data_IF_878290988870
#
_entry.id   IF_878290988870
#
_cell.length_a   1.000
_cell.length_b   1.000
_cell.length_c   1.000
_cell.angle_alpha   90.00
_cell.angle_beta   90.00
_cell.angle_gamma   90.00
#
_symmetry.space_group_name_H-M   'P 1'
#
loop_
_entity.id
_entity.type
_entity.pdbx_description
1 polymer ?
#
# COMPACT_ATOMS: atom_id res chain seq x y z
N UNK A 1 40.58 -34.25 22.24
CA UNK A 1 39.44 -34.15 21.29
C UNK A 1 38.86 -33.29 21.33
N UNK A 2 38.62 -32.00 20.70
CA UNK A 2 38.31 -31.10 20.66
C UNK A 2 36.86 -31.20 19.99
N UNK A 3 35.32 -30.70 20.46
CA UNK A 3 34.44 -30.70 20.35
C UNK A 3 34.38 -30.13 19.24
N UNK A 4 33.75 -30.54 17.71
CA UNK A 4 33.63 -30.21 16.50
C UNK A 4 32.50 -28.76 16.72
N UNK A 5 32.68 -27.25 16.54
CA UNK A 5 31.90 -26.46 16.00
C UNK A 5 31.08 -26.97 15.05
N UNK A 6 29.81 -27.45 14.84
CA UNK A 6 28.29 -27.83 14.43
C UNK A 6 28.34 -26.11 13.32
N UNK A 7 28.97 -26.78 12.09
CA UNK A 7 28.92 -25.62 11.07
C UNK A 7 27.12 -25.39 11.13
N UNK A 8 26.78 -24.26 11.13
CA UNK A 8 25.33 -23.91 10.87
C UNK A 8 25.12 -24.03 9.19
N UNK A 9 24.35 -25.02 9.29
CA UNK A 9 23.71 -24.93 7.75
C UNK A 9 23.47 -23.86 6.91
N UNK A 10 23.79 -23.44 6.23
CA UNK A 10 23.03 -22.40 5.02
C UNK A 10 22.17 -22.91 4.97
N UNK A 11 20.68 -22.67 5.52
CA UNK A 11 19.24 -22.67 4.88
C UNK A 11 19.79 -21.88 3.50
N UNK A 12 19.10 -22.78 2.25
CA UNK A 12 18.66 -22.74 0.90
C UNK A 12 17.32 -22.14 1.62
N UNK A 13 17.29 -20.95 1.35
CA UNK A 13 15.76 -20.58 1.75
C UNK A 13 15.01 -20.90 0.06
N UNK A 14 13.64 -21.50 0.56
CA UNK A 14 12.78 -21.92 -0.53
C UNK A 14 11.87 -20.65 -1.17
N UNK A 15 12.02 -20.41 -2.20
CA UNK A 15 11.39 -19.37 -2.98
C UNK A 15 9.73 -18.85 -2.86
N UNK A 16 9.14 -20.39 -2.19
CA UNK A 16 7.80 -20.54 -2.05
C UNK A 16 7.64 -20.06 -0.30
N UNK A 17 8.34 -20.35 0.54
CA UNK A 17 8.23 -20.18 2.09
C UNK A 17 8.04 -19.06 2.14
N UNK A 18 7.81 -18.09 1.42
CA UNK A 18 7.20 -16.22 1.56
C UNK A 18 6.42 -15.73 0.34
N UNK A 19 5.20 -15.03 0.63
CA UNK A 19 4.76 -14.39 -0.07
C UNK A 19 4.71 -12.51 0.02
N UNK A 20 4.74 -11.81 -0.92
CA UNK A 20 4.81 -10.28 -0.62
C UNK A 20 2.94 -9.90 -0.91
N UNK A 21 2.46 -9.27 0.02
CA UNK A 21 1.24 -9.37 -0.11
C UNK A 21 1.33 -7.27 -0.04
N UNK A 22 0.44 -6.80 -0.84
CA UNK A 22 0.45 -5.23 -0.82
C UNK A 22 -0.23 -4.61 0.44
N UNK A 23 0.52 -3.82 0.89
CA UNK A 23 -0.15 -2.84 1.82
C UNK A 23 -1.06 -2.28 1.28
N UNK A 24 -2.58 -2.46 1.75
CA UNK A 24 -3.84 -2.07 1.10
C UNK A 24 -4.21 -0.54 1.83
N UNK A 25 -4.36 0.49 1.46
CA UNK A 25 -5.17 1.53 1.67
C UNK A 25 -6.21 1.37 2.96
N UNK A 26 -6.66 2.42 3.59
CA UNK A 26 -7.79 1.82 4.88
C UNK A 26 -9.11 1.95 4.11
N UNK A 27 -9.58 2.97 2.98
CA UNK A 27 -10.78 2.36 1.93
C UNK A 27 -10.86 0.52 1.71
N UNK A 28 -9.51 0.45 0.94
CA UNK A 28 -9.56 -1.07 0.59
C UNK A 28 -9.51 -1.92 1.40
N UNK A 29 -8.99 -1.72 2.80
CA UNK A 29 -9.10 -2.45 3.90
C UNK A 29 -10.19 -2.94 5.12
N UNK A 30 -10.81 -1.78 5.25
CA UNK A 30 -12.18 -1.52 5.70
C UNK A 30 -13.08 -2.76 5.81
N UNK A 31 -13.91 -3.18 7.06
CA UNK A 31 -14.95 -4.05 6.78
C UNK A 31 -16.41 -2.57 6.09
N UNK A 32 -17.16 -3.68 5.14
CA UNK A 32 -18.21 -2.58 4.48
C UNK A 32 -18.92 -2.01 5.17
N UNK A 33 -18.89 -0.65 5.57
CA UNK A 33 -19.74 -0.13 6.06
C UNK A 33 -21.66 0.05 5.41
N UNK A 34 -22.35 -0.50 6.33
CA UNK A 34 -24.12 -0.57 5.60
C UNK A 34 -25.16 0.66 6.34
N UNK A 35 -26.15 1.02 5.50
CA UNK A 35 -26.72 2.36 5.60
C UNK A 35 -28.13 1.20 5.58
N UNK A 36 -28.91 2.49 5.94
CA UNK A 36 -30.61 1.88 5.73
C UNK A 36 -31.08 2.06 4.72
N UNK A 37 -32.11 1.84 4.15
CA UNK A 37 -32.75 2.30 2.94
C UNK A 37 -33.83 1.33 3.26
N UNK A 38 -35.29 2.12 2.32
CA UNK A 38 -36.08 1.83 2.24
C UNK A 38 -36.28 0.77 0.85
N UNK A 39 -36.54 -0.34 0.95
CA UNK A 39 -36.43 -1.06 -0.33
C UNK A 39 -38.46 -1.15 -0.41
N UNK A 40 -38.94 -1.68 -2.14
CA UNK A 40 -40.36 -1.94 -1.95
C UNK A 40 -40.26 -2.89 -2.79
N UNK A 41 -41.39 -4.30 -3.02
CA UNK A 41 -41.91 -4.81 -4.03
C UNK A 41 -42.19 -3.97 -5.18
N UNK A 42 -41.88 -4.39 -6.46
CA UNK A 42 -42.61 -3.88 -7.80
C UNK A 42 -43.78 -4.92 -8.29
N UNK A 43 -45.02 -4.63 -7.96
CA UNK A 43 -46.06 -5.03 -7.85
C UNK A 43 -46.59 -5.59 -9.51
N UNK A 44 -46.14 -3.97 -10.23
CA UNK A 44 -46.62 -4.19 -11.93
C UNK A 44 -45.46 -4.08 -12.69
N UNK A 45 -44.55 -5.14 -13.07
CA UNK A 45 -43.23 -5.33 -13.67
C UNK A 45 -42.96 -3.86 -15.05
N UNK A 46 -44.56 -3.50 -15.56
CA UNK A 46 -44.29 -2.83 -16.66
C UNK A 46 -44.12 -1.12 -15.88
N UNK A 47 -44.19 -1.36 -14.98
CA UNK A 47 -44.04 0.00 -14.67
C UNK A 47 -42.44 0.25 -14.01
N UNK A 48 -41.71 -0.47 -13.95
CA UNK A 48 -39.91 -0.34 -13.60
C UNK A 48 -39.12 0.35 -14.17
N UNK A 49 -39.95 0.76 -15.31
CA UNK A 49 -39.07 2.15 -16.06
C UNK A 49 -39.52 2.95 -15.88
N UNK A 50 -40.29 3.45 -15.41
CA UNK A 50 -41.27 4.68 -14.97
C UNK A 50 -40.86 4.99 -13.39
N UNK A 51 -40.55 3.56 -12.22
CA UNK A 51 -40.61 4.25 -11.36
C UNK A 51 -39.15 4.31 -11.12
N UNK A 52 -38.43 3.78 -11.93
CA UNK A 52 -36.69 3.87 -11.62
C UNK A 52 -36.74 5.48 -11.94
N UNK A 53 -36.69 6.21 -13.03
CA UNK A 53 -37.01 7.55 -13.71
C UNK A 53 -37.45 8.07 -12.86
N UNK A 54 -38.29 7.95 -11.90
CA UNK A 54 -39.19 8.93 -10.89
C UNK A 54 -38.47 8.74 -9.96
N UNK A 55 -38.35 7.90 -9.30
CA UNK A 55 -37.61 7.28 -8.02
C UNK A 55 -36.07 8.33 -8.63
N UNK A 56 -35.32 8.37 -9.29
CA UNK A 56 -34.47 8.85 -9.83
C UNK A 56 -34.18 10.70 -9.65
N UNK A 57 -35.69 11.05 -9.90
CA UNK A 57 -36.03 12.25 -9.51
C UNK A 57 -36.34 12.79 -8.33
N UNK A 58 -36.93 12.08 -7.53
CA UNK A 58 -37.64 12.39 -6.16
C UNK A 58 -36.60 12.02 -5.21
N UNK A 59 -36.32 10.69 -5.19
CA UNK A 59 -35.43 10.45 -4.46
C UNK A 59 -34.13 10.11 -4.57
N UNK A 60 -33.17 10.91 -5.22
CA UNK A 60 -31.57 10.28 -5.59
C UNK A 60 -30.75 9.59 -4.65
N UNK A 61 -30.14 9.41 -5.00
CA UNK A 61 -28.84 8.01 -4.09
C UNK A 61 -27.83 8.32 -4.59
N UNK A 62 -27.16 10.25 -4.02
CA UNK A 62 -25.88 10.75 -4.22
C UNK A 62 -24.98 9.50 -3.22
N UNK A 63 -23.44 9.71 -4.25
CA UNK A 63 -22.61 8.91 -3.75
C UNK A 63 -23.30 6.95 -3.64
N UNK A 64 -24.05 6.69 -3.82
CA UNK A 64 -24.42 5.25 -4.34
C UNK A 64 -24.05 4.75 -5.50
N UNK A 65 -23.68 5.26 -6.57
CA UNK A 65 -23.98 4.52 -8.13
C UNK A 65 -23.32 3.38 -7.93
N UNK A 66 -22.65 2.85 -7.10
CA UNK A 66 -21.90 1.15 -7.38
C UNK A 66 -23.79 0.32 -7.21
N UNK A 67 -24.43 0.75 -6.53
CA UNK A 67 -25.68 0.68 -6.27
C UNK A 67 -26.95 -0.05 -7.43
N UNK A 68 -27.12 -1.12 -7.52
CA UNK A 68 -28.23 -1.39 -8.17
C UNK A 68 -29.37 -1.06 -7.95
N UNK A 69 -29.96 -0.05 -8.39
CA UNK A 69 -31.25 0.26 -7.35
C UNK A 69 -32.58 -0.97 -7.89
N UNK A 70 -32.82 -1.82 -8.85
CA UNK A 70 -33.42 -3.04 -8.75
C UNK A 70 -32.67 -4.47 -8.65
N UNK A 71 -33.18 -5.20 -7.86
CA UNK A 71 -32.85 -6.57 -7.82
C UNK A 71 -34.12 -7.47 -8.04
N UNK A 72 -33.77 -8.84 -8.57
CA UNK A 72 -34.94 -9.98 -8.46
C UNK A 72 -34.99 -10.16 -6.62
N UNK A 73 -35.93 -10.27 -6.25
CA UNK A 73 -37.00 -10.50 -5.19
C UNK A 73 -35.99 -12.11 -4.79
N UNK A 74 -35.66 -12.36 -3.21
CA UNK A 74 -34.89 -13.12 -2.71
C UNK A 74 -35.94 -14.68 -2.53
N UNK A 75 -37.34 -14.27 -2.56
CA UNK A 75 -38.13 -15.05 -2.48
C UNK A 75 -38.87 -15.76 -3.75
N UNK A 76 -38.43 -16.83 -4.48
CA UNK A 76 -38.41 -16.97 -5.77
C UNK A 76 -40.13 -17.66 -6.11
N UNK A 77 -40.82 -17.60 -4.38
CA UNK A 77 -42.22 -17.90 -4.13
C UNK A 77 -42.94 -16.81 -4.61
N UNK A 78 -42.77 -15.67 -4.25
CA UNK A 78 -43.07 -14.42 -4.46
C UNK A 78 -43.63 -14.11 -5.45
N UNK A 79 -45.41 -13.35 -5.54
CA UNK A 79 -46.00 -13.15 -6.48
C UNK A 79 -45.16 -11.57 -7.21
N UNK A 80 -44.29 -11.06 -6.54
CA UNK A 80 -43.49 -9.39 -6.78
C UNK A 80 -42.29 -10.18 -7.47
N UNK A 81 -41.63 -10.23 -8.59
CA UNK A 81 -40.35 -11.12 -9.02
C UNK A 81 -39.29 -10.14 -8.81
N UNK A 82 -39.80 -8.01 -8.50
CA UNK A 82 -38.79 -7.15 -8.57
C UNK A 82 -38.71 -6.17 -7.44
N UNK A 83 -37.74 -6.08 -6.67
CA UNK A 83 -37.56 -4.75 -5.70
C UNK A 83 -36.74 -3.89 -5.62
N UNK A 84 -37.44 -2.56 -5.58
CA UNK A 84 -36.46 -1.53 -5.97
C UNK A 84 -36.07 -0.70 -4.48
N UNK A 85 -34.94 -0.11 -4.69
CA UNK A 85 -34.73 0.99 -3.86
C UNK A 85 -35.46 1.95 -3.90
N UNK A 86 -36.16 2.20 -3.00
CA UNK A 86 -36.94 3.83 -2.69
C UNK A 86 -36.12 5.24 -2.12
N UNK A 87 -35.97 5.21 -0.91
CA UNK A 87 -34.80 6.59 -1.08
C UNK A 87 -33.84 5.40 0.46
N UNK A 88 -33.25 6.35 0.88
CA UNK A 88 -32.34 6.28 2.02
C UNK A 88 -33.56 6.41 3.24
N UNK A 89 -32.91 5.75 4.65
CA UNK A 89 -33.88 6.05 5.87
C UNK A 89 -34.14 7.24 6.23
N UNK A 90 -32.77 7.98 6.45
CA UNK A 90 -32.67 9.59 6.58
C UNK A 90 -33.24 9.82 5.67
N UNK A 91 -33.68 10.19 4.52
CA UNK A 91 -34.06 11.02 3.73
C UNK A 91 -36.16 10.21 3.54
N UNK A 92 -37.00 10.07 4.34
CA UNK A 92 -37.70 9.12 4.54
C UNK A 92 -38.92 10.45 5.27
N UNK A 93 -39.85 10.67 4.98
CA UNK A 93 -40.74 11.77 5.57
C UNK A 93 -40.66 10.96 6.54
N UNK A 94 -40.88 12.04 8.01
CA UNK A 94 -40.73 11.68 9.60
C UNK A 94 -41.73 10.77 9.92
N UNK A 95 -41.73 9.51 10.19
CA UNK A 95 -42.67 8.90 10.90
C UNK A 95 -42.72 9.04 12.11
N UNK A 96 -43.22 9.29 12.80
CA UNK A 96 -43.11 9.45 14.62
C UNK A 96 -42.60 7.76 15.51
N UNK A 97 -41.61 7.13 15.19
CA UNK A 97 -40.78 6.16 15.67
C UNK A 97 -41.72 4.60 15.57
N UNK A 98 -42.50 4.85 14.70
CA UNK A 98 -42.70 3.26 14.20
C UNK A 98 -42.21 2.69 12.49
N UNK A 99 -41.05 1.96 12.83
CA UNK A 99 -40.25 1.34 12.07
C UNK A 99 -40.98 0.83 10.89
N UNK A 100 -41.88 1.59 10.08
CA UNK A 100 -42.73 1.01 9.12
C UNK A 100 -43.12 1.88 8.65
N UNK A 101 -42.57 2.29 7.37
CA UNK A 101 -43.05 2.86 6.28
C UNK A 101 -44.29 2.22 5.21
N UNK A 102 -45.41 2.87 5.08
CA UNK A 102 -46.19 2.40 4.33
C UNK A 102 -46.09 3.23 3.32
N UNK A 103 -46.52 2.68 1.71
CA UNK A 103 -46.74 3.50 0.17
C UNK A 103 -48.00 4.74 0.35
N UNK A 104 -48.31 4.63 1.34
CA UNK A 104 -49.99 5.67 1.58
C UNK A 104 -49.00 7.08 1.75
N UNK A 105 -47.41 7.07 3.12
CA UNK A 105 -46.74 7.94 3.63
C UNK A 105 -45.98 8.26 2.42
N UNK A 106 -45.13 7.30 1.76
CA UNK A 106 -44.87 8.41 0.11
C UNK A 106 -45.76 8.99 -0.49
N UNK A 107 -46.65 8.41 -0.71
CA UNK A 107 -47.99 8.72 -1.69
C UNK A 107 -48.32 10.36 -1.25
N UNK A 108 -48.65 10.30 0.18
CA UNK A 108 -49.18 11.25 0.52
C UNK A 108 -48.38 12.59 0.37
N UNK A 109 -47.18 12.69 0.62
CA UNK A 109 -46.22 13.81 0.40
C UNK A 109 -46.33 13.84 -1.71
N UNK A 110 -46.96 13.99 -2.29
CA UNK A 110 -47.34 14.23 -3.64
C UNK A 110 -46.28 14.04 -4.63
N UNK A 111 -45.05 13.68 -4.18
CA UNK A 111 -44.06 13.60 -4.98
C UNK A 111 -43.51 12.48 -5.37
N UNK A 112 -44.36 11.52 -5.41
CA UNK A 112 -43.69 10.07 -6.34
C UNK A 112 -45.25 9.41 -6.85
N UNK A 113 -45.29 9.05 -8.08
CA UNK A 113 -46.44 7.88 -8.37
C UNK A 113 -46.03 7.07 -7.63
N UNK A 114 -46.81 6.09 -6.63
CA UNK A 114 -46.45 4.77 -6.10
C UNK A 114 -47.09 3.91 -6.83
N UNK A 115 -48.09 3.84 -7.89
CA UNK A 115 -48.65 2.71 -8.72
C UNK A 115 -47.70 1.61 -9.24
N UNK A 116 -47.92 0.26 -9.00
CA UNK A 116 -47.08 -0.43 -9.50
C UNK A 116 -45.99 -0.63 -8.16
N UNK A 117 -45.87 0.14 -6.96
CA UNK A 117 -44.37 -0.34 -6.11
C UNK A 117 -45.89 -1.01 -5.00
N UNK A 118 -45.26 -1.77 -4.30
CA UNK A 118 -46.19 -2.27 -2.81
C UNK A 118 -45.44 -1.81 -1.45
N UNK A 119 -45.71 -2.05 -0.28
CA UNK A 119 -45.23 -1.22 0.58
C UNK A 119 -43.83 -1.25 0.99
N UNK A 120 -43.33 -0.15 1.14
CA UNK A 120 -41.65 -0.21 1.69
C UNK A 120 -41.53 -1.35 2.98
N UNK A 121 -40.19 -1.40 2.67
CA UNK A 121 -39.60 -2.28 3.92
C UNK A 121 -38.13 -1.91 4.13
N UNK A 122 -37.64 -2.53 5.37
CA UNK A 122 -35.91 -1.71 5.19
C UNK A 122 -35.20 -2.67 5.21
N UNK A 123 -34.15 -2.34 4.54
CA UNK A 123 -32.61 -2.71 3.96
C UNK A 123 -31.60 -2.03 4.51
N UNK A 124 -30.60 -2.90 4.43
CA UNK A 124 -29.32 -2.46 4.66
C UNK A 124 -28.50 -2.90 3.44
N UNK A 125 -28.00 -1.90 3.25
CA UNK A 125 -26.82 -1.87 1.78
C UNK A 125 -25.64 -1.09 2.24
N UNK A 126 -24.67 -1.22 1.14
CA UNK A 126 -23.48 -1.08 1.25
C UNK A 126 -23.39 0.73 0.86
N UNK A 127 -22.58 1.71 2.08
CA UNK A 127 -22.47 2.63 1.87
C UNK A 127 -21.58 3.14 0.90
N UNK A 128 -20.40 2.28 0.96
CA UNK A 128 -19.18 3.14 0.02
C UNK A 128 -19.06 1.84 -1.04
N UNK A 129 -18.76 1.76 -2.51
CA UNK A 129 -18.37 1.55 -3.71
C UNK A 129 -16.87 0.33 -2.74
N UNK A 130 -17.39 -1.47 -3.12
CA UNK A 130 -16.35 -2.09 -2.95
C UNK A 130 -15.53 -1.65 -3.97
N UNK A 131 -13.83 -1.79 -3.16
CA UNK A 131 -12.74 -1.51 -4.06
C UNK A 131 -12.28 -3.04 -4.16
N UNK A 132 -12.35 -4.05 -3.64
CA UNK A 132 -11.78 -5.35 -3.50
C UNK A 132 -12.71 -6.52 -3.66
N UNK A 133 -11.79 -7.41 -4.33
CA UNK A 133 -13.09 -8.39 -4.23
C UNK A 133 -13.82 -9.17 -3.06
N UNK A 134 -12.98 -9.05 -2.18
CA UNK A 134 -14.02 -9.44 -0.46
C UNK A 134 -15.04 -8.65 -0.12
N UNK A 135 -14.48 -7.33 -0.26
CA UNK A 135 -15.78 -6.23 0.00
C UNK A 135 -16.65 -6.89 -1.03
N UNK A 136 -16.52 -6.47 -2.34
CA UNK A 136 -17.46 -6.50 -3.15
C UNK A 136 -18.58 -8.18 -2.82
N UNK A 137 -17.65 -9.30 -2.43
CA UNK A 137 -18.36 -10.90 -2.32
C UNK A 137 -19.44 -10.31 -0.65
N UNK A 138 -19.02 -9.48 -0.13
CA UNK A 138 -19.59 -9.25 1.41
C UNK A 138 -20.55 -8.19 0.97
N UNK A 139 -20.52 -7.07 0.21
CA UNK A 139 -21.20 -6.60 -0.37
C UNK A 139 -22.24 -6.77 -0.72
N UNK A 140 -22.28 -7.50 -1.56
CA UNK A 140 -23.28 -8.69 -2.54
C UNK A 140 -24.47 -9.60 -2.07
N UNK A 141 -23.73 -9.99 -0.91
CA UNK A 141 -24.98 -10.31 0.29
C UNK A 141 -26.29 -9.51 0.53
N UNK A 142 -25.78 -8.08 0.80
CA UNK A 142 -26.84 -7.26 1.54
C UNK A 142 -27.44 -6.43 0.11
N UNK A 143 -26.97 -6.11 -0.63
CA UNK A 143 -27.55 -5.38 -2.19
C UNK A 143 -26.76 -5.75 -3.25
N UNK A 144 -27.35 -6.40 -4.80
CA UNK A 144 -26.26 -5.75 -5.67
C UNK A 144 -25.73 -4.04 -6.04
N UNK A 145 -24.41 -4.88 -6.04
CA UNK A 145 -23.39 -4.10 -6.59
C UNK A 145 -23.04 -3.93 -7.78
N UNK A 146 -22.24 -2.78 -8.24
CA UNK A 146 -21.61 -3.03 -9.31
C UNK A 146 -19.68 -3.06 -8.18
N UNK A 147 -19.32 -3.56 -9.39
CA UNK A 147 -17.58 -3.80 -9.05
C UNK A 147 -16.85 -3.66 -10.16
N UNK A 148 -16.19 -3.05 -10.29
CA UNK A 148 -14.90 -3.14 -11.64
C UNK A 148 -13.73 -3.65 -10.49
N UNK A 149 -13.01 -4.83 -11.40
CA UNK A 149 -12.14 -5.26 -10.73
C UNK A 149 -10.55 -5.00 -10.87
N UNK A 150 -10.13 -4.21 -9.64
CA UNK A 150 -8.92 -4.06 -10.09
C UNK A 150 -7.80 -5.43 -9.97
N UNK A 151 -7.65 -5.85 -11.15
CA UNK A 151 -6.70 -6.92 -11.77
C UNK A 151 -5.74 -7.07 -10.56
N UNK A 152 -4.45 -5.97 -10.58
CA UNK A 152 -3.63 -6.12 -10.04
C UNK A 152 -3.85 -6.45 -8.64
N UNK A 153 -4.11 -5.82 -7.96
CA UNK A 153 -4.99 -5.86 -6.61
C UNK A 153 -5.28 -7.31 -6.38
N UNK A 154 -6.49 -7.92 -7.05
CA UNK A 154 -6.72 -8.91 -6.94
C UNK A 154 -5.67 -10.04 -7.02
N UNK A 155 -4.89 -10.27 -8.25
CA UNK A 155 -3.50 -11.14 -8.35
C UNK A 155 -2.84 -11.08 -6.68
N UNK A 156 -2.44 -9.45 -6.62
CA UNK A 156 -1.92 -9.48 -5.60
C UNK A 156 -2.35 -9.66 -4.36
N UNK A 157 -3.78 -9.68 -3.65
CA UNK A 157 -4.27 -10.59 -2.82
C UNK A 157 -4.21 -11.66 -2.38
N UNK A 158 -4.10 -12.54 -4.15
CA UNK A 158 -3.89 -13.89 -3.55
C UNK A 158 -2.22 -14.24 -3.75
N UNK A 159 -1.61 -13.52 -3.39
CA UNK A 159 0.15 -13.41 -3.55
C UNK A 159 0.27 -14.13 -5.10
N UNK A 160 0.01 -13.71 -6.19
CA UNK A 160 0.63 -13.85 -7.10
C UNK A 160 1.12 -12.57 -7.87
N UNK A 161 1.25 -11.79 -7.83
CA UNK A 161 1.69 -10.75 -8.04
C UNK A 161 3.16 -10.72 -8.94
N UNK A 162 3.74 -11.77 -8.08
CA UNK A 162 5.16 -11.80 -8.44
C UNK A 162 5.33 -13.27 -9.10
N UNK A 163 6.05 -13.66 -10.46
CA UNK A 163 6.55 -14.76 -11.33
C UNK A 163 7.69 -15.41 -10.25
N UNK A 164 7.97 -16.50 -10.32
CA UNK A 164 9.55 -16.94 -9.51
C UNK A 164 10.48 -16.72 -9.68
N UNK A 165 10.78 -16.01 -11.67
CA UNK A 165 11.77 -15.35 -11.26
C UNK A 165 12.45 -13.91 -10.54
N UNK A 166 10.98 -13.26 -11.03
CA UNK A 166 11.59 -11.88 -9.72
C UNK A 166 11.26 -12.08 -8.50
N UNK A 167 10.79 -13.04 -8.07
CA UNK A 167 10.67 -13.58 -6.66
C UNK A 167 12.65 -14.04 -6.36
N UNK A 168 13.08 -14.67 -7.39
CA UNK A 168 14.39 -14.99 -6.87
C UNK A 168 15.50 -13.57 -6.82
N UNK A 169 15.08 -12.88 -7.39
CA UNK A 169 15.42 -11.30 -7.51
C UNK A 169 15.12 -10.81 -6.19
N UNK A 170 13.87 -10.55 -5.97
CA UNK A 170 13.68 -9.60 -4.68
C UNK A 170 14.26 -10.45 -3.44
N UNK A 171 14.57 -12.01 -3.93
CA UNK A 171 15.48 -12.70 -2.59
C UNK A 171 16.84 -11.99 -2.30
N UNK A 172 17.13 -11.99 -3.52
CA UNK A 172 18.75 -11.28 -3.57
C UNK A 172 18.58 -10.45 -2.66
N UNK A 173 17.95 -9.01 -3.14
CA UNK A 173 17.92 -7.76 -3.09
C UNK A 173 17.75 -8.07 -1.18
N UNK A 174 16.82 -8.57 -0.74
CA UNK A 174 16.21 -8.65 0.39
C UNK A 174 17.52 -9.10 1.75
N UNK A 175 17.61 -10.05 0.77
CA UNK A 175 19.25 -10.98 1.50
C UNK A 175 20.42 -9.76 1.59
N UNK A 176 20.34 -9.17 0.86
CA UNK A 176 21.66 -7.78 1.08
C UNK A 176 21.12 -7.02 1.59
N UNK A 177 20.13 -6.43 1.85
CA UNK A 177 19.58 -5.93 3.30
C UNK A 177 19.45 -6.74 4.66
N UNK A 178 19.06 -8.37 4.61
CA UNK A 178 19.62 -8.88 5.55
C UNK A 178 21.19 -9.10 6.04
N UNK A 179 21.68 -8.95 5.39
CA UNK A 179 23.30 -9.19 5.20
C UNK A 179 24.36 -7.51 5.92
N UNK A 180 23.41 -6.74 5.53
CA UNK A 180 23.92 -5.65 6.19
C UNK A 180 23.35 -5.14 7.40
N UNK A 181 21.97 -5.79 7.84
CA UNK A 181 21.78 -5.62 9.36
C UNK A 181 22.14 -6.11 9.84
N UNK A 182 22.58 -7.63 9.96
CA UNK A 182 23.88 -8.28 10.66
C UNK A 182 24.68 -7.99 10.85
N UNK A 183 25.75 -7.03 9.83
CA UNK A 183 26.93 -7.00 10.44
C UNK A 183 26.74 -5.47 10.95
N UNK A 184 25.68 -4.52 11.04
CA UNK A 184 25.17 -3.20 11.87
C UNK A 184 25.57 -3.81 13.39
N UNK A 185 24.27 -5.02 13.60
CA UNK A 185 24.26 -5.99 14.79
C UNK A 185 25.19 -6.15 15.46
N UNK A 186 26.44 -6.78 14.38
CA UNK A 186 27.53 -7.05 14.98
C UNK A 186 28.20 -5.76 15.69
N UNK A 187 28.04 -5.09 15.10
CA UNK A 187 28.63 -3.12 15.12
C UNK A 187 28.35 -2.71 16.35
N UNK A 188 27.19 -3.24 17.01
CA UNK A 188 26.57 -2.47 18.23
C UNK A 188 25.39 -1.90 17.84
N UNK A 189 24.74 -1.88 16.04
CA UNK A 189 23.71 -1.13 16.17
C UNK A 189 21.98 -2.05 15.97
N UNK A 190 21.16 -1.44 15.32
CA UNK A 190 20.00 -2.03 15.83
C UNK A 190 20.19 -3.11 14.46
N UNK A 191 19.46 -4.17 14.28
CA UNK A 191 19.52 -5.22 13.36
C UNK A 191 18.71 -4.75 12.21
N UNK A 192 19.07 -3.41 11.47
CA UNK A 192 17.99 -3.44 10.42
C UNK A 192 19.06 -3.21 8.91
N UNK A 193 18.27 -3.42 8.33
CA UNK A 193 18.98 -3.08 6.98
C UNK A 193 17.94 -2.94 5.56
N UNK A 194 18.53 -1.93 4.74
CA UNK A 194 18.21 -1.64 3.63
C UNK A 194 18.68 -1.94 2.59
N UNK A 195 18.20 -2.44 1.30
CA UNK A 195 18.94 -2.13 0.42
C UNK A 195 17.68 -0.97 -1.10
N UNK A 196 18.55 -0.73 -1.61
CA UNK A 196 17.93 0.13 -3.01
C UNK A 196 18.45 -0.20 -4.36
N UNK A 197 17.20 -0.39 -5.18
CA UNK A 197 17.21 -1.05 -6.18
C UNK A 197 16.69 -0.32 -7.62
N UNK A 198 17.36 -0.13 -8.17
CA UNK A 198 16.78 0.24 -9.68
C UNK A 198 16.12 -1.25 -10.60
N UNK A 199 14.68 -1.17 -10.88
CA UNK A 199 14.51 -2.43 -11.60
C UNK A 199 14.51 -2.30 -12.79
N UNK A 200 14.70 -1.77 -13.40
CA UNK A 200 15.02 -1.32 -14.81
C UNK A 200 16.32 -1.99 -15.37
N UNK A 201 16.96 -1.40 -14.55
CA UNK A 201 18.51 -2.71 -14.60
C UNK A 201 18.84 -3.38 -14.06
N UNK A 202 17.81 -3.85 -12.99
CA UNK A 202 17.50 -5.20 -12.31
C UNK A 202 19.34 -5.05 -11.42
N UNK A 203 19.75 -3.66 -10.65
CA UNK A 203 20.59 -3.63 -9.58
C UNK A 203 20.42 -2.72 -8.85
N UNK A 204 20.97 -3.68 -7.72
CA UNK A 204 21.35 -2.46 -6.37
C UNK A 204 22.41 -1.29 -6.55
N UNK A 205 21.65 0.05 -5.88
CA UNK A 205 21.97 1.00 -6.08
C UNK A 205 22.66 1.85 -4.92
N UNK A 206 22.63 0.83 -3.58
CA UNK A 206 23.19 1.20 -2.20
C UNK A 206 22.24 -0.19 -1.82
N UNK A 207 23.27 -0.42 -0.45
CA UNK A 207 22.70 -0.95 0.66
C UNK A 207 23.53 -0.37 2.08
N UNK A 208 22.67 -0.33 2.93
CA UNK A 208 22.75 0.06 4.08
C UNK A 208 22.25 -0.46 5.20
N UNK A 209 22.52 -0.28 6.68
CA UNK A 209 21.97 -0.60 7.77
C UNK A 209 22.14 0.45 9.05
N UNK A 210 21.76 0.04 9.94
CA UNK A 210 21.26 1.38 10.97
C UNK A 210 22.38 2.04 11.36
N UNK A 211 22.84 3.15 11.62
CA UNK A 211 23.91 3.59 12.64
C UNK A 211 23.76 4.56 13.61
N UNK A 212 22.43 4.59 14.24
CA UNK A 212 21.86 5.46 14.85
C UNK A 212 23.21 5.92 15.90
N UNK A 213 23.45 4.57 16.74
CA UNK A 213 24.53 4.80 17.87
C UNK A 213 25.62 5.07 17.26
N UNK A 214 25.81 5.52 15.94
CA UNK A 214 26.91 6.42 15.37
C UNK A 214 27.45 7.66 15.50
N UNK A 215 26.45 8.38 16.73
CA UNK A 215 26.68 9.66 16.53
C UNK A 215 25.70 10.44 15.97
N UNK A 216 24.63 10.34 14.94
CA UNK A 216 23.47 10.44 14.54
C UNK A 216 21.87 9.98 14.56
N UNK A 217 20.70 10.58 15.28
CA UNK A 217 19.96 9.30 15.87
C UNK A 217 18.92 8.93 14.73
N UNK A 218 19.32 9.86 13.61
CA UNK A 218 18.26 10.14 12.85
C UNK A 218 19.17 8.49 11.22
N UNK A 219 20.31 8.34 11.68
CA UNK A 219 20.93 7.48 10.62
C UNK A 219 19.86 6.01 10.84
N UNK A 220 18.70 5.71 9.99
CA UNK A 220 18.62 4.51 10.44
C UNK A 220 18.88 4.06 8.93
N UNK A 221 18.66 2.68 8.72
CA UNK A 221 19.06 1.96 7.48
C UNK A 221 18.45 2.75 6.28
N UNK A 222 17.49 3.42 6.13
CA UNK A 222 16.91 3.81 5.26
C UNK A 222 17.37 5.11 4.73
N UNK A 223 17.54 5.90 5.82
CA UNK A 223 17.95 7.70 5.72
C UNK A 223 19.35 7.48 5.07
N UNK A 224 20.20 6.46 5.55
CA UNK A 224 21.81 5.89 5.08
C UNK A 224 21.67 5.79 3.63
N UNK A 225 20.41 4.42 3.03
CA UNK A 225 20.41 4.31 1.84
C UNK A 225 20.22 5.40 0.77
N UNK A 226 19.37 6.22 1.28
CA UNK A 226 18.58 7.63 0.13
C UNK A 226 20.08 8.46 0.54
N UNK A 227 20.74 8.64 1.37
CA UNK A 227 22.07 9.58 0.95
C UNK A 227 23.11 8.57 0.35
N UNK A 228 23.24 7.57 0.26
CA UNK A 228 24.27 6.62 -0.61
C UNK A 228 23.63 6.54 -1.84
N UNK A 229 22.61 6.62 -1.85
CA UNK A 229 21.84 7.00 -3.45
C UNK A 229 22.11 7.98 -4.44
N UNK A 230 22.03 9.53 -2.93
CA UNK A 230 22.08 10.97 -3.25
C UNK A 230 23.84 10.89 -3.75
N UNK A 231 24.46 10.10 -2.86
CA UNK A 231 25.98 10.48 -3.32
C UNK A 231 26.62 10.12 -4.41
N UNK A 232 25.65 8.77 -4.82
CA UNK A 232 25.90 8.60 -5.92
C UNK A 232 25.59 9.00 -7.19
N UNK A 233 24.79 10.17 -7.07
CA UNK A 233 24.31 11.05 -8.14
C UNK A 233 25.20 12.67 -7.63
N UNK A 234 26.57 12.54 -7.02
CA UNK A 234 26.94 13.77 -6.98
C UNK A 234 26.82 14.58 -5.60
N UNK A 235 25.57 14.25 -5.23
CA UNK A 235 25.18 14.41 -3.86
C UNK A 235 25.71 14.37 -2.74
N UNK A 236 24.46 13.72 -1.80
CA UNK A 236 25.03 12.88 -0.25
C UNK A 236 25.24 14.13 1.03
N UNK A 237 24.86 14.31 2.15
CA UNK A 237 25.44 15.13 3.55
C UNK A 237 26.14 14.79 4.48
N UNK A 238 26.50 13.13 4.28
CA UNK A 238 27.05 12.22 4.87
C UNK A 238 28.02 11.17 4.62
N UNK A 239 29.34 11.02 5.31
CA UNK A 239 29.92 9.61 5.02
C UNK A 239 30.09 8.33 5.72
N UNK A 240 30.11 7.14 5.50
CA UNK A 240 29.26 5.89 6.04
C UNK A 240 30.84 4.81 5.88
N UNK A 241 32.17 5.69 6.28
CA UNK A 241 33.33 5.37 5.53
C UNK A 241 33.63 4.22 7.02
N UNK A 242 33.18 4.48 8.02
CA UNK A 242 33.36 3.19 8.98
C UNK A 242 32.06 2.19 9.80
N UNK A 243 31.55 2.11 8.55
CA UNK A 243 30.68 0.93 8.20
C UNK A 243 30.47 0.57 6.97
N UNK A 244 31.60 -0.53 7.01
CA UNK A 244 31.80 -1.30 5.74
C UNK A 244 30.85 -1.84 4.94
N UNK A 245 29.43 -2.43 5.52
CA UNK A 245 28.23 -2.39 5.01
C UNK A 245 27.47 -1.47 4.56
N UNK A 246 27.93 -0.57 4.43
CA UNK A 246 27.01 1.00 4.22
C UNK A 246 27.61 0.95 2.64
N UNK A 247 26.87 0.89 1.67
CA UNK A 247 28.05 0.80 0.48
C UNK A 247 27.01 0.70 -0.76
N UNK A 248 27.42 2.05 -1.40
CA UNK A 248 26.89 2.55 -2.97
C UNK A 248 27.59 2.05 -3.73
N UNK A 249 26.66 1.13 -4.83
CA UNK A 249 27.15 0.71 -6.05
C UNK A 249 26.78 2.25 -6.89
N UNK A 250 28.55 3.09 -7.41
CA UNK A 250 28.10 4.08 -8.38
C UNK A 250 27.63 3.24 -9.70
N UNK A 251 26.95 4.18 -10.22
CA UNK A 251 26.59 4.16 -11.79
C UNK A 251 26.17 5.00 -12.57
N UNK A 252 26.99 6.09 -13.16
CA UNK A 252 26.74 6.65 -14.43
C UNK A 252 27.85 7.33 -14.71
N UNK A 253 28.74 6.85 -16.01
CA UNK A 253 29.86 7.22 -16.61
C UNK A 253 29.12 7.55 -17.73
N UNK A 254 28.45 8.85 -17.95
CA UNK A 254 28.44 9.38 -19.63
C UNK A 254 29.33 8.93 -20.38
N UNK A 255 29.14 8.41 -21.36
CA UNK A 255 30.40 8.31 -22.72
C UNK A 255 31.19 9.93 -23.17
N UNK A 256 31.10 10.60 -22.14
CA UNK A 256 31.43 12.41 -22.71
C UNK A 256 32.32 12.98 -21.43
N UNK A 257 33.12 12.13 -20.65
CA UNK A 257 33.98 12.88 -20.28
C UNK A 257 35.60 12.30 -21.11
N UNK A 258 35.76 12.67 -22.30
CA UNK A 258 37.01 12.98 -22.54
C UNK A 258 38.26 13.64 -21.28
N UNK A 259 39.44 12.58 -20.82
CA UNK A 259 40.51 13.37 -20.35
C UNK A 259 40.97 14.20 -20.34
N UNK A 260 40.66 15.52 -19.12
CA UNK A 260 41.57 16.70 -19.19
C UNK A 260 41.75 17.16 -17.80
N UNK A 261 43.08 16.63 -17.53
CA UNK A 261 44.00 16.59 -16.34
C UNK A 261 44.32 17.70 -16.70
N UNK A 262 43.86 19.00 -15.41
CA UNK A 262 45.08 20.16 -15.11
C UNK A 262 44.19 20.63 -13.87
N UNK A 263 45.48 20.38 -12.99
CA UNK A 263 45.42 21.61 -11.97
C UNK A 263 44.36 22.78 -11.04
N UNK A 264 44.33 23.21 -9.85
CA UNK A 264 43.52 23.55 -9.19
C UNK A 264 44.06 25.53 -9.56
N UNK A 265 43.32 26.63 -9.06
CA UNK A 265 43.74 27.42 -8.89
C UNK A 265 42.27 28.48 -8.78
N UNK A 266 41.65 28.94 -7.15
CA UNK A 266 41.09 30.05 -6.94
C UNK A 266 39.95 30.48 -7.01
N UNK A 267 39.32 31.11 -6.60
CA UNK A 267 38.13 32.57 -6.20
C UNK A 267 37.70 33.19 -7.13
N UNK A 268 36.35 33.28 -7.86
CA UNK A 268 36.09 34.75 -8.73
C UNK A 268 34.98 34.46 -9.25
N UNK A 269 33.84 35.36 -8.99
CA UNK A 269 32.65 36.20 -9.99
C UNK A 269 31.53 34.98 -10.44
N UNK A 270 30.47 35.33 -9.80
CA UNK A 270 28.76 34.80 -10.58
C UNK A 270 29.11 35.36 -11.41
N UNK A 271 28.42 34.74 -12.56
CA UNK A 271 27.88 35.62 -14.35
C UNK A 271 26.69 34.40 -14.32
N UNK A 272 25.87 35.63 -14.70
CA UNK A 272 24.45 34.73 -14.73
C UNK A 272 24.67 34.28 -16.23
N UNK A 273 24.60 33.16 -16.91
CA UNK A 273 24.51 32.49 -17.82
C UNK A 273 23.35 31.25 -18.14
N UNK A 274 22.07 31.79 -18.53
CA UNK A 274 21.49 31.03 -18.93
C UNK A 274 21.30 30.07 -19.59
N UNK A 275 21.26 28.81 -19.89
CA UNK A 275 21.42 28.22 -20.28
C UNK A 275 21.63 26.21 -20.01
N UNK A 276 20.77 25.93 -18.66
CA UNK A 276 20.05 24.71 -18.79
C UNK A 276 20.42 23.80 -19.74
N UNK A 277 21.45 23.12 -19.94
CA UNK A 277 21.48 21.46 -20.60
C UNK A 277 21.06 20.77 -19.93
N UNK A 278 19.54 20.25 -19.90
CA UNK A 278 19.12 19.31 -19.24
C UNK A 278 20.15 17.82 -19.08
N UNK A 279 20.93 18.17 -18.62
CA UNK A 279 21.73 16.67 -17.89
C UNK A 279 20.42 16.19 -16.95
N UNK A 280 19.81 15.21 -17.65
CA UNK A 280 18.57 14.51 -16.64
C UNK A 280 18.78 13.60 -15.46
N UNK A 281 19.48 13.81 -14.84
CA UNK A 281 20.23 13.10 -13.73
C UNK A 281 18.89 12.79 -12.72
N UNK A 282 18.44 11.81 -12.36
CA UNK A 282 17.31 11.05 -11.62
C UNK A 282 17.44 11.87 -10.44
N UNK A 283 16.51 11.90 -9.67
CA UNK A 283 15.93 13.14 -8.79
C UNK A 283 16.16 11.67 -7.50
N UNK A 284 17.37 11.85 -6.91
CA UNK A 284 17.54 10.79 -5.61
C UNK A 284 16.67 9.29 -6.10
N UNK A 285 15.54 8.93 -5.30
CA UNK A 285 15.04 7.59 -5.25
C UNK A 285 14.55 7.20 -5.92
N UNK A 286 13.88 8.50 -7.28
CA UNK A 286 12.84 8.31 -8.10
C UNK A 286 12.91 7.03 -9.05
N UNK A 287 11.54 6.37 -8.38
CA UNK A 287 11.35 5.43 -9.56
C UNK A 287 12.02 3.84 -9.08
N UNK A 288 12.93 3.48 -7.97
CA UNK A 288 13.83 3.12 -7.61
C UNK A 288 12.94 2.15 -6.22
N UNK A 289 12.62 0.88 -6.44
CA UNK A 289 12.41 0.13 -5.39
C UNK A 289 13.22 0.15 -4.09
N UNK A 290 12.99 -0.02 -2.62
CA UNK A 290 13.36 -0.46 -1.78
C UNK A 290 13.01 -1.78 -0.98
N UNK A 291 14.08 -2.45 -0.35
CA UNK A 291 13.62 -3.56 0.31
C UNK A 291 14.56 -2.91 1.68
N UNK A 292 13.49 -3.35 2.84
CA UNK A 292 14.00 -3.19 3.94
C UNK A 292 13.80 -4.39 5.34
N UNK A 293 14.28 -4.80 6.21
CA UNK A 293 14.19 -6.03 7.18
C UNK A 293 12.79 -5.59 7.53
N UNK A 294 12.65 -4.32 8.23
CA UNK A 294 11.85 -3.88 9.35
C UNK A 294 10.77 -2.83 8.89
N UNK A 295 9.75 -2.86 9.18
CA UNK A 295 8.59 -1.74 8.64
C UNK A 295 8.95 -0.24 9.07
N UNK A 296 8.98 0.38 8.21
CA UNK A 296 9.41 1.84 8.18
C UNK A 296 8.95 2.81 9.41
N UNK A 297 9.75 3.23 9.94
CA UNK A 297 8.96 4.61 10.64
C UNK A 297 8.54 5.46 10.21
N UNK A 298 7.51 6.32 10.91
CA UNK A 298 6.67 7.60 10.27
C UNK A 298 7.77 8.55 9.66
N UNK A 299 9.35 8.80 10.26
CA UNK A 299 10.48 9.73 9.71
C UNK A 299 10.77 9.34 8.17
N UNK A 300 10.86 7.69 8.28
CA UNK A 300 11.79 7.01 6.90
C UNK A 300 10.37 6.70 5.69
N UNK A 301 9.04 6.51 6.13
CA UNK A 301 8.19 6.48 5.31
C UNK A 301 7.58 8.11 4.65
N UNK A 302 7.96 8.91 5.37
CA UNK A 302 8.02 10.45 4.95
C UNK A 302 9.71 10.80 3.96
N UNK A 303 10.60 10.63 4.43
CA UNK A 303 11.53 10.60 3.60
C UNK A 303 11.35 9.84 2.47
N UNK A 304 11.33 8.61 2.13
CA UNK A 304 10.77 7.83 1.17
C UNK A 304 9.98 8.53 -0.20
N UNK A 305 8.38 9.48 0.48
CA UNK A 305 7.74 10.05 -0.20
C UNK A 305 8.77 11.13 -0.57
N UNK A 306 8.93 11.97 -0.16
CA UNK A 306 10.10 13.12 -0.78
C UNK A 306 11.08 12.85 -1.62
N UNK A 307 11.86 10.98 -1.10
CA UNK A 307 12.81 10.87 -2.88
C UNK A 307 11.86 10.56 -3.72
N UNK A 308 10.48 10.37 -3.77
CA UNK A 308 9.86 9.83 -5.21
C UNK A 308 9.97 8.08 -4.94
N UNK A 309 10.36 7.61 -4.06
CA UNK A 309 10.48 5.93 -4.32
C UNK A 309 9.17 5.45 -5.26
N UNK A 310 9.82 4.50 -5.98
CA UNK A 310 8.49 3.83 -6.96
C UNK A 310 7.97 2.45 -5.93
N UNK A 311 8.58 1.89 -5.48
CA UNK A 311 8.13 0.55 -4.22
C UNK A 311 8.79 0.40 -3.28
N UNK A 312 8.05 -0.10 -2.24
CA UNK A 312 8.82 -0.77 -0.66
C UNK A 312 8.56 -2.37 -0.58
N UNK A 313 9.42 -2.56 -0.31
CA UNK A 313 9.01 -4.57 0.08
C UNK A 313 9.89 -4.24 1.64
N UNK A 314 9.30 -4.85 2.58
CA UNK A 314 9.84 -4.84 3.78
C UNK A 314 8.89 -6.40 4.48
N UNK A 315 10.03 -6.86 5.52
CA UNK A 315 10.03 -8.32 5.87
C UNK A 315 9.49 -8.18 7.00
N UNK A 316 9.26 -7.72 8.11
CA UNK A 316 8.69 -7.62 9.41
C UNK A 316 8.31 -6.40 9.73
N UNK A 317 6.70 -6.53 10.45
CA UNK A 317 5.74 -5.12 10.61
C UNK A 317 6.66 -4.70 12.30
N UNK A 318 6.78 -3.16 12.77
CA UNK A 318 7.48 -2.77 13.76
C UNK A 318 6.03 -2.13 14.17
N UNK A 319 6.79 -1.85 15.68
CA UNK A 319 5.72 -1.10 16.78
C UNK A 319 5.17 0.15 16.35
N UNK A 320 6.62 1.04 15.55
CA UNK A 320 6.49 2.39 15.14
C UNK A 320 6.08 2.60 13.68
N UNK A 321 5.61 1.32 13.08
CA UNK A 321 5.38 0.83 11.64
C UNK A 321 4.30 2.12 10.98
N UNK A 322 4.79 2.62 9.81
CA UNK A 322 4.07 3.79 9.25
C UNK A 322 3.46 3.32 7.46
N UNK A 323 3.17 1.52 7.51
CA UNK A 323 2.81 1.28 6.13
C UNK A 323 1.47 0.94 6.69
N UNK A 324 1.77 -0.37 7.18
CA UNK A 324 0.87 -0.95 8.05
C UNK A 324 0.19 -1.13 9.71
N UNK A 325 1.16 -0.66 10.01
CA UNK A 325 0.80 -0.76 11.66
C UNK A 325 0.03 0.51 12.42
N UNK A 326 0.57 1.33 12.06
CA UNK A 326 0.10 2.29 12.87
C UNK A 326 -0.82 3.15 12.00
N UNK A 327 0.16 3.73 10.74
CA UNK A 327 -0.24 4.66 9.25
C UNK A 327 0.14 4.08 8.39
N UNK A 328 -0.72 4.43 7.31
CA UNK A 328 -0.11 3.98 5.82
C UNK A 328 -0.03 5.40 4.97
N UNK A 329 1.48 5.65 5.47
CA UNK A 329 1.71 7.06 4.93
C UNK A 329 1.58 7.16 3.40
N UNK A 330 1.86 5.93 2.37
CA UNK A 330 2.01 5.47 1.23
C UNK A 330 0.76 5.70 0.22
N UNK A 331 -0.52 5.52 1.40
CA UNK A 331 -1.93 5.76 0.69
C UNK A 331 -2.41 7.04 0.87
N UNK A 332 -2.02 8.20 1.48
CA UNK A 332 -2.23 8.83 2.05
C UNK A 332 -2.88 9.87 0.84
N UNK A 333 -3.91 10.52 1.04
CA UNK A 333 -4.36 11.77 -0.71
C UNK A 333 -3.89 12.72 -0.44
N UNK A 334 -3.39 13.71 0.47
CA UNK A 334 -3.05 14.75 0.52
C UNK A 334 -1.23 14.65 0.70
N UNK A 335 -1.31 13.77 0.08
CA UNK A 335 0.55 14.33 -0.42
C UNK A 335 1.16 14.11 -1.02
N UNK A 336 2.18 14.38 -2.05
CA UNK A 336 2.21 14.75 -3.42
C UNK A 336 3.11 13.78 -3.93
N UNK A 337 3.12 12.68 -3.43
CA UNK A 337 3.37 11.09 -3.91
C UNK A 337 3.37 10.05 -3.63
N UNK A 338 3.07 9.02 -4.59
CA UNK A 338 2.11 7.98 -4.35
C UNK A 338 3.14 7.02 -4.55
N UNK A 339 3.37 5.42 -3.75
CA UNK A 339 4.19 4.62 -4.24
C UNK A 339 3.21 3.12 -3.88
N UNK A 340 3.95 1.85 -4.11
CA UNK A 340 3.51 0.57 -3.64
C UNK A 340 4.52 0.30 -2.27
N UNK A 341 3.60 -0.51 -1.51
CA UNK A 341 4.22 -1.32 -0.39
C UNK A 341 3.80 -2.53 -0.25
N UNK A 342 4.89 -3.49 -0.32
CA UNK A 342 4.57 -4.63 0.00
C UNK A 342 5.21 -5.07 1.48
N UNK A 343 4.38 -6.12 2.02
CA UNK A 343 5.17 -6.57 3.14
C UNK A 343 5.19 -8.46 2.65
N UNK A 344 5.62 -8.81 4.09
CA UNK A 344 6.45 -10.50 3.83
C UNK A 344 7.33 -10.96 3.22
N UNK A 345 8.11 -10.01 2.95
CA UNK A 345 9.52 -10.64 1.95
C UNK A 345 10.60 -11.25 2.60
N UNK A 346 10.78 -12.65 2.54
CA UNK A 346 11.83 -12.93 3.67
C UNK A 346 11.15 -12.68 5.45
N UNK A 347 9.40 -12.47 5.35
CA UNK A 347 9.81 -12.58 6.87
C UNK A 347 10.37 -12.71 8.20
N UNK A 348 10.61 -14.55 7.64
CA UNK A 348 11.34 -15.33 8.69
C UNK A 348 12.32 -15.20 9.22
N UNK A 349 13.42 -14.88 7.61
CA UNK A 349 14.50 -14.79 8.37
C UNK A 349 15.09 -13.25 8.89
N UNK A 350 14.07 -12.01 8.14
CA UNK A 350 14.15 -10.92 8.97
C UNK A 350 13.45 -10.69 10.37
N UNK A 351 12.59 -11.47 10.77
CA UNK A 351 12.38 -11.83 12.25
C UNK A 351 13.70 -12.32 13.12
N UNK A 352 14.00 -13.46 12.55
CA UNK A 352 15.57 -13.56 13.17
C UNK A 352 16.43 -12.65 13.68
N UNK A 353 16.41 -11.72 12.92
CA UNK A 353 17.24 -10.49 13.32
C UNK A 353 16.85 -9.92 14.77
N UNK A 354 15.53 -10.06 14.76
CA UNK A 354 14.71 -9.39 16.14
C UNK A 354 15.34 -10.14 17.10
N UNK A 355 15.44 -11.66 17.33
CA UNK A 355 15.90 -12.60 18.37
C UNK A 355 17.02 -12.07 18.82
N UNK A 356 17.13 -11.81 20.21
CA UNK A 356 17.98 -12.05 21.29
C UNK A 356 19.04 -12.84 21.04
N UNK A 357 20.65 -13.12 20.83
CA UNK A 357 21.17 -13.80 20.42
C UNK A 357 21.97 -14.40 21.56
N UNK A 358 21.41 -15.24 22.05
CA UNK A 358 22.07 -15.94 23.66
C UNK A 358 23.32 -16.49 23.32
N UNK A 359 24.37 -15.94 23.45
CA UNK A 359 25.57 -16.11 23.79
C UNK A 359 25.41 -17.32 25.36
N UNK A 360 25.63 -18.46 24.65
CA UNK A 360 26.47 -19.40 25.45
C UNK A 360 27.25 -19.02 26.22
N UNK A 361 27.47 -18.34 27.30
CA UNK A 361 28.57 -18.66 28.08
C UNK A 361 28.89 -19.86 28.58
N UNK A 362 29.68 -20.58 27.47
CA UNK A 362 30.72 -21.78 28.05
C UNK A 362 31.48 -21.19 29.45
N UNK A 363 31.32 -21.28 30.97
CA UNK A 363 31.35 -21.21 31.88
C UNK A 363 32.95 -22.07 31.96
N UNK A 364 33.92 -21.55 31.98
CA UNK A 364 35.64 -21.83 32.54
C UNK A 364 35.74 -23.00 33.63
#
# INVERSE_FOLDING_TARGET
MEPQLKRRKEYECDIDSWVAYPVLSNEQSQDIELIEAFAAPIINKKETSRLIKELAKVYPLPGLQHIKRVRSCKDKGSPHPLEVIVCLASDAPVIDRSEELHISDLSSSGRLNCEGLGDPFLVKIPACPPLTRPQFEQASKHWPTSFHEDKQVTVALRGQLFTSSQKSKMQEYMMAAVAAARAGQESGMEAVGAAVVDPEAERILAVGHDCRQGGHPLHHAIMVCIDLVARGQGGGAYTYDKYPACQSVLPYSSPSQKQGATTMTTCGVVQDGDSAEESGEPYICTGYDLYVTREPCVMCAMALVHSRIGRVFYGTSSTDGAFGTKYKIHTQKDLNHRFEVFKGVLDQQCSDLNRPVHYIKINS
#
